data_IF_646801438763
#
_entry.id   IF_646801438763
#
_cell.length_a   1.000
_cell.length_b   1.000
_cell.length_c   1.000
_cell.angle_alpha   90.00
_cell.angle_beta   90.00
_cell.angle_gamma   90.00
#
_symmetry.space_group_name_H-M   'P 1'
#
loop_
_entity.id
_entity.type
_entity.pdbx_description
1 polymer ?
#
# COMPACT_ATOMS: atom_id res chain seq x y z
N UNK A 1 1.53 14.30 2.24
CA UNK A 1 0.60 13.41 2.89
C UNK A 1 0.86 12.14 2.69
N UNK A 2 2.31 11.45 1.54
CA UNK A 2 2.28 10.26 0.98
C UNK A 2 3.77 9.36 2.16
N UNK A 3 4.15 10.54 2.96
CA UNK A 3 5.63 9.80 3.85
C UNK A 3 5.48 8.46 4.43
N UNK A 4 4.45 8.43 5.09
CA UNK A 4 4.37 7.52 6.47
C UNK A 4 3.67 5.90 5.41
N UNK A 5 3.54 6.11 4.00
CA UNK A 5 3.11 4.52 3.70
C UNK A 5 4.39 4.08 2.52
N UNK A 6 5.59 4.97 2.32
CA UNK A 6 6.84 4.70 1.98
C UNK A 6 7.59 3.49 2.68
N UNK A 7 7.62 3.56 3.87
CA UNK A 7 8.39 2.77 4.91
C UNK A 7 7.93 1.83 5.12
N UNK A 8 6.37 1.03 4.60
CA UNK A 8 5.95 0.42 5.02
C UNK A 8 5.87 -0.24 3.35
N UNK A 9 5.81 0.18 2.58
CA UNK A 9 6.05 0.22 1.08
C UNK A 9 7.31 -0.56 1.13
N UNK A 10 8.28 -0.13 1.22
CA UNK A 10 9.57 -0.49 1.38
C UNK A 10 9.48 -1.96 1.96
N UNK A 11 8.79 -2.10 2.96
CA UNK A 11 8.71 -3.92 3.62
C UNK A 11 8.34 -4.59 3.47
N UNK A 12 7.21 -4.66 1.65
CA UNK A 12 6.62 -5.30 1.16
C UNK A 12 7.84 -5.91 0.01
N UNK A 13 7.92 -7.73 -0.30
CA UNK A 13 8.18 -8.36 -1.14
C UNK A 13 8.56 -7.33 -2.22
N UNK A 14 9.96 -7.92 -3.01
CA UNK A 14 10.38 -7.04 -4.28
C UNK A 14 8.79 -7.16 -5.38
N UNK A 15 8.47 -8.39 -5.41
CA UNK A 15 7.08 -8.42 -6.27
C UNK A 15 6.19 -7.62 -6.85
N UNK A 16 5.69 -7.16 -4.76
CA UNK A 16 4.95 -6.46 -4.98
C UNK A 16 4.86 -4.94 -4.86
N UNK A 17 6.29 -4.77 -4.13
CA UNK A 17 7.04 -3.38 -3.33
C UNK A 17 6.51 -2.21 -5.19
N UNK A 18 7.22 -3.20 -6.05
CA UNK A 18 7.75 -1.63 -7.44
C UNK A 18 6.30 -1.25 -8.13
N UNK A 19 5.36 -2.41 -8.08
CA UNK A 19 3.89 -2.40 -8.31
C UNK A 19 2.87 -1.54 -7.95
N UNK A 20 3.42 -1.50 -6.58
CA UNK A 20 2.47 -0.48 -5.78
C UNK A 20 3.45 0.80 -5.73
N UNK A 21 4.28 0.89 -5.37
CA UNK A 21 5.28 2.31 -5.46
C UNK A 21 4.91 3.00 -6.77
N UNK A 22 4.73 2.73 -7.99
CA UNK A 22 4.47 2.77 -9.04
C UNK A 22 3.12 3.34 -9.36
N UNK A 23 1.72 2.60 -8.92
CA UNK A 23 0.46 2.77 -8.88
C UNK A 23 0.12 4.04 -8.09
N UNK A 24 0.39 3.86 -6.46
CA UNK A 24 -0.45 4.23 -5.28
C UNK A 24 0.62 5.70 -4.98
N UNK A 25 1.89 5.38 -5.22
CA UNK A 25 2.82 6.78 -4.73
C UNK A 25 3.39 7.49 -6.54
N UNK A 26 3.32 7.05 -7.48
CA UNK A 26 3.50 7.56 -8.56
C UNK A 26 2.30 7.98 -9.45
N UNK A 27 1.46 7.30 -9.19
CA UNK A 27 -0.16 7.36 -9.83
C UNK A 27 0.25 6.92 -11.20
N UNK A 28 0.88 5.90 -11.54
CA UNK A 28 0.66 5.24 -12.74
C UNK A 28 -0.26 4.38 -12.95
N UNK A 29 -0.83 4.86 -14.29
CA UNK A 29 -2.12 3.71 -14.42
C UNK A 29 -1.38 2.35 -14.67
N UNK A 30 -2.49 1.44 -14.18
CA UNK A 30 -2.16 -0.13 -14.44
C UNK A 30 -1.73 -0.43 -15.72
N UNK A 31 -1.98 -0.09 -17.07
CA UNK A 31 -1.33 -0.20 -18.60
C UNK A 31 -0.18 0.05 -18.37
N UNK A 32 0.15 1.27 -18.08
CA UNK A 32 1.77 1.57 -18.13
C UNK A 32 2.67 0.60 -17.30
N UNK A 33 2.07 0.27 -16.17
CA UNK A 33 3.13 -0.68 -15.16
C UNK A 33 3.14 -1.84 -15.62
N UNK A 34 2.21 -2.27 -16.40
CA UNK A 34 1.82 -3.63 -17.00
C UNK A 34 3.25 -3.67 -18.19
N UNK A 35 3.05 -2.40 -18.79
CA UNK A 35 4.17 -2.57 -20.04
C UNK A 35 5.59 -2.10 -19.39
N UNK A 36 5.98 -1.37 -18.42
CA UNK A 36 7.01 -1.29 -17.77
C UNK A 36 7.67 -2.42 -16.88
N UNK A 37 7.06 -3.51 -16.35
CA UNK A 37 7.56 -4.25 -15.64
C UNK A 37 6.86 -5.67 -16.39
N UNK A 38 6.82 -5.65 -17.60
CA UNK A 38 6.70 -6.74 -19.13
C UNK A 38 5.62 -7.92 -18.30
N UNK A 39 4.61 -7.53 -17.87
CA UNK A 39 3.34 -8.08 -16.84
C UNK A 39 2.22 -7.56 -17.65
N UNK A 40 0.86 -8.24 -17.56
CA UNK A 40 -0.28 -8.27 -18.08
C UNK A 40 -1.11 -7.10 -17.09
N UNK A 41 -2.31 -6.51 -17.73
CA UNK A 41 -2.83 -5.77 -16.55
C UNK A 41 -3.13 -6.48 -15.72
N UNK A 42 -4.04 -7.49 -16.10
CA UNK A 42 -4.36 -8.71 -14.97
C UNK A 42 -3.28 -9.05 -13.75
N UNK A 43 -2.49 -9.06 -13.94
CA UNK A 43 -1.07 -9.08 -13.22
C UNK A 43 -0.82 -8.25 -12.19
N UNK A 44 -0.90 -6.79 -13.29
CA UNK A 44 -0.69 -5.87 -12.36
C UNK A 44 -1.55 -5.66 -11.14
N UNK A 45 -2.78 -5.87 -11.45
CA UNK A 45 -4.07 -5.61 -10.95
C UNK A 45 -3.76 -6.52 -9.55
N UNK A 46 -3.56 -7.91 -9.93
CA UNK A 46 -3.32 -8.63 -8.77
C UNK A 46 -2.11 -8.36 -7.66
N UNK A 47 -1.23 -7.66 -8.39
CA UNK A 47 -0.26 -7.39 -7.64
C UNK A 47 -0.06 -6.59 -6.95
N UNK A 48 -1.08 -5.07 -7.10
CA UNK A 48 -1.62 -4.08 -6.85
C UNK A 48 -2.57 -4.61 -5.33
N UNK A 49 -3.37 -5.54 -5.41
CA UNK A 49 -4.34 -5.73 -4.54
C UNK A 49 -3.93 -6.39 -3.76
N UNK A 50 -3.11 -7.76 -3.82
CA UNK A 50 -2.09 -7.72 -2.64
C UNK A 50 -1.13 -7.23 -1.92
N UNK A 51 -0.91 -6.27 -2.50
CA UNK A 51 0.22 -5.21 -1.98
C UNK A 51 -0.65 -4.42 -0.70
N UNK A 52 -1.62 -4.41 -1.41
CA UNK A 52 -2.77 -3.53 -0.80
C UNK A 52 -3.10 -3.98 0.76
N UNK A 53 -3.32 -5.36 0.27
CA UNK A 53 -4.02 -6.51 1.64
C UNK A 53 -2.97 -6.22 2.20
N UNK A 54 -1.53 -6.33 1.98
CA UNK A 54 -0.46 -6.59 3.32
C UNK A 54 0.09 -5.16 3.54
N UNK A 55 -0.43 -4.11 3.20
CA UNK A 55 -0.30 -2.60 3.84
C UNK A 55 -1.58 -2.68 4.71
N UNK A 56 -2.58 -2.66 4.24
CA UNK A 56 -3.72 -3.36 5.39
C UNK A 56 -3.36 -4.04 6.35
N UNK A 57 -2.27 -5.24 6.12
CA UNK A 57 -2.58 -6.55 7.36
C UNK A 57 -1.22 -5.58 8.41
N UNK A 58 -0.57 -4.82 8.12
CA UNK A 58 0.69 -3.94 8.62
C UNK A 58 0.10 -3.05 9.69
N UNK A 59 -0.93 -2.42 8.79
CA UNK A 59 -1.50 -1.29 9.62
C UNK A 59 -2.17 -1.42 10.63
N UNK A 60 -3.41 -2.68 10.17
CA UNK A 60 -4.45 -3.47 11.45
C UNK A 60 -3.55 -4.38 12.17
N UNK A 61 -1.75 -4.31 12.36
CA UNK A 61 -0.88 -5.18 13.01
C UNK A 61 -0.96 -4.02 14.39
N UNK A 62 -0.91 -2.95 14.36
CA UNK A 62 -0.38 -1.54 15.14
C UNK A 62 -2.21 -0.66 15.64
N UNK A 63 -3.27 -0.37 14.77
CA UNK A 63 -4.41 0.46 15.14
C UNK A 63 -5.48 -0.58 14.27
N UNK A 64 -6.42 -0.70 15.02
CA UNK A 64 -8.01 -1.23 14.79
C UNK A 64 -8.24 -0.34 13.47
N UNK A 65 -7.89 -0.75 12.72
CA UNK A 65 -8.89 -0.26 11.30
C UNK A 65 -10.08 -0.59 10.51
N UNK A 66 -11.42 0.10 10.61
CA UNK A 66 -12.55 -0.09 10.22
C UNK A 66 -12.30 0.16 8.98
N UNK A 67 -12.80 -0.21 7.93
CA UNK A 67 -12.45 -0.23 6.06
C UNK A 67 -13.98 -0.49 6.15
N UNK A 68 -14.39 0.75 5.15
CA UNK A 68 -15.70 0.60 4.42
C UNK A 68 -15.68 -0.69 3.28
N UNK A 69 -17.17 -1.25 3.01
CA UNK A 69 -17.40 -2.16 2.28
C UNK A 69 -16.80 -1.61 0.79
N UNK A 70 -16.33 -0.59 0.69
CA UNK A 70 -16.02 0.57 -1.01
C UNK A 70 -14.38 0.26 -0.62
N UNK A 71 -13.79 -0.02 0.56
CA UNK A 71 -12.26 0.12 0.54
C UNK A 71 -11.99 0.90 1.32
N UNK A 72 -12.65 2.11 1.63
CA UNK A 72 -12.14 3.36 2.35
C UNK A 72 -12.53 3.64 4.08
N UNK A 73 -11.11 4.01 4.40
CA UNK A 73 -10.89 3.99 5.68
C UNK A 73 -11.93 4.90 6.69
N UNK A 74 -12.53 4.21 7.54
CA UNK A 74 -14.28 4.90 8.18
C UNK A 74 -13.85 5.18 9.37
N UNK A 75 -12.47 4.56 10.09
CA UNK A 75 -12.28 4.90 11.69
C UNK A 75 -10.92 4.16 11.96
N UNK A 76 -10.42 4.55 12.64
CA UNK A 76 -8.60 4.08 13.39
C UNK A 76 -8.70 4.38 14.37
N UNK A 77 -8.30 3.18 15.52
CA UNK A 77 -8.14 2.93 16.84
C UNK A 77 -6.51 2.17 17.24
N UNK A 78 -5.55 3.42 17.14
CA UNK A 78 -4.15 3.05 17.41
C UNK A 78 -3.83 3.08 18.82
N UNK A 79 -3.92 2.08 19.42
CA UNK A 79 -3.62 1.75 20.71
C UNK A 79 -1.90 2.23 21.17
N UNK A 80 -1.08 1.97 19.97
CA UNK A 80 0.29 2.55 20.14
C UNK A 80 0.33 3.68 19.18
N UNK A 81 0.90 4.24 19.86
CA UNK A 81 1.63 6.29 19.11
C UNK A 81 2.39 6.35 17.56
N UNK A 82 1.48 5.82 16.91
CA UNK A 82 1.40 6.06 15.19
C UNK A 82 2.39 6.97 14.90
N UNK A 83 2.87 8.10 15.83
CA UNK A 83 3.79 8.83 15.34
C UNK A 83 5.44 8.56 14.83
N UNK A 84 5.45 7.84 15.86
CA UNK A 84 6.89 7.24 15.63
C UNK A 84 7.52 6.21 14.21
N UNK A 85 6.16 5.94 13.41
CA UNK A 85 6.38 5.18 12.09
C UNK A 85 6.38 6.43 10.85
N UNK A 86 5.60 6.97 11.56
CA UNK A 86 5.07 8.63 10.44
C UNK A 86 6.60 9.48 10.49
N UNK A 87 7.39 9.70 11.41
CA UNK A 87 8.64 10.86 11.24
C UNK A 87 9.85 9.73 11.18
N UNK A 88 10.35 10.08 9.68
CA UNK A 88 11.54 10.01 9.50
C UNK A 88 11.91 11.61 8.56
N UNK A 89 12.36 12.63 9.74
CA UNK A 89 12.68 13.83 9.63
C UNK A 89 12.32 14.68 7.94
#
# INVERSE_FOLDING_TARGET
MAACLFPMIARLPELYRDTVMLSEIKGWPQHRIAQHGHLTVSGVKSRVQRGRAMLKDMLTACCDIQVSRTGHVVDYDCTTDIRTVCEEK
#
